data_IF_194950876650
#
_entry.id   IF_194950876650
#
_cell.length_a   1.000
_cell.length_b   1.000
_cell.length_c   1.000
_cell.angle_alpha   90.00
_cell.angle_beta   90.00
_cell.angle_gamma   90.00
#
_symmetry.space_group_name_H-M   'P 1'
#
loop_
_entity.id
_entity.type
_entity.pdbx_description
1 polymer ?
#
# COMPACT_ATOMS: atom_id res chain seq x y z
N UNK A 1 1.68 -17.44 -15.86
CA UNK A 1 3.12 -16.42 -16.12
C UNK A 1 2.23 -15.01 -15.92
N UNK A 2 1.72 -14.27 -15.86
CA UNK A 2 1.23 -13.08 -15.84
C UNK A 2 0.92 -13.19 -14.07
N UNK A 3 0.34 -13.60 -13.38
CA UNK A 3 0.80 -13.45 -11.73
C UNK A 3 1.95 -13.65 -10.96
N UNK A 4 3.18 -14.40 -11.98
CA UNK A 4 4.39 -14.42 -11.08
C UNK A 4 4.98 -12.79 -11.75
N UNK A 5 5.12 -12.19 -13.40
CA UNK A 5 5.62 -10.96 -13.78
C UNK A 5 4.81 -9.94 -12.93
N UNK A 6 3.38 -10.21 -12.43
CA UNK A 6 2.88 -9.02 -11.64
C UNK A 6 3.65 -9.12 -10.39
N UNK A 7 3.72 -10.22 -9.41
CA UNK A 7 4.64 -10.18 -7.79
C UNK A 7 5.81 -9.70 -8.18
N UNK A 8 6.57 -10.18 -9.60
CA UNK A 8 8.15 -9.18 -9.44
C UNK A 8 7.77 -8.14 -9.44
N UNK A 9 7.07 -7.34 -10.12
CA UNK A 9 6.98 -6.36 -9.98
C UNK A 9 6.28 -5.54 -8.48
N UNK A 10 5.69 -5.66 -7.94
CA UNK A 10 4.94 -5.95 -6.39
C UNK A 10 6.22 -5.69 -5.91
N UNK A 11 6.98 -7.01 -5.52
CA UNK A 11 8.09 -6.53 -5.27
C UNK A 11 9.01 -5.45 -5.14
N UNK A 12 9.22 -4.84 -6.30
CA UNK A 12 9.67 -3.59 -6.47
C UNK A 12 9.37 -2.51 -5.55
N UNK A 13 7.87 -2.77 -5.67
CA UNK A 13 7.07 -1.34 -4.58
C UNK A 13 7.43 -1.38 -3.64
N UNK A 14 7.72 -2.70 -2.58
CA UNK A 14 7.88 -3.05 -1.59
C UNK A 14 9.40 -2.77 -0.82
N UNK A 15 10.47 -2.35 -1.70
CA UNK A 15 11.87 -2.41 -1.66
C UNK A 15 12.49 -1.06 -2.20
N UNK A 16 12.02 -0.43 -2.82
CA UNK A 16 12.27 1.11 -3.78
C UNK A 16 11.19 2.07 -3.65
N UNK A 17 11.14 3.15 -3.01
CA UNK A 17 10.60 4.32 -3.32
C UNK A 17 10.18 4.77 -4.77
N UNK A 18 9.09 5.51 -4.44
CA UNK A 18 8.76 6.35 -6.05
C UNK A 18 9.52 7.71 -6.12
N UNK A 19 10.72 7.56 -7.10
CA UNK A 19 11.36 8.47 -7.52
C UNK A 19 11.13 9.85 -7.84
N UNK A 20 10.10 9.65 -8.50
CA UNK A 20 9.32 10.29 -9.21
C UNK A 20 8.46 11.35 -8.44
N UNK A 21 7.63 10.71 -7.70
CA UNK A 21 7.16 11.42 -6.67
C UNK A 21 8.21 12.46 -5.45
N UNK A 22 9.15 11.50 -5.26
CA UNK A 22 10.73 12.42 -4.38
C UNK A 22 10.81 13.74 -5.50
N UNK A 23 11.24 13.63 -6.85
CA UNK A 23 11.45 14.90 -7.15
C UNK A 23 10.11 15.69 -7.64
N UNK A 24 9.26 15.37 -7.72
CA UNK A 24 7.88 16.27 -7.35
C UNK A 24 7.58 16.96 -5.57
N UNK A 25 8.75 15.89 -4.59
CA UNK A 25 8.37 16.76 -3.47
C UNK A 25 7.76 16.26 -2.73
N UNK A 26 7.36 15.15 -3.01
CA UNK A 26 7.01 14.32 -2.19
C UNK A 26 7.76 13.60 -1.18
N UNK A 27 7.29 13.25 0.63
CA UNK A 27 8.35 12.47 1.26
C UNK A 27 8.76 10.93 1.07
N UNK A 28 9.68 10.66 1.40
CA UNK A 28 10.47 8.92 1.13
C UNK A 28 10.03 8.62 2.18
N UNK A 29 8.81 7.70 1.95
CA UNK A 29 8.87 6.45 2.89
C UNK A 29 9.21 5.16 2.67
N UNK A 30 10.27 5.45 1.98
CA UNK A 30 11.32 3.88 1.44
C UNK A 30 10.34 2.50 0.82
N UNK A 31 9.07 2.89 0.20
CA UNK A 31 8.52 1.73 -0.93
C UNK A 31 7.26 2.91 -1.46
N UNK A 32 6.40 2.32 -2.16
CA UNK A 32 5.59 2.72 -3.39
C UNK A 32 4.23 2.16 -3.11
N UNK A 33 3.13 2.57 -2.31
CA UNK A 33 2.32 2.07 -2.08
C UNK A 33 1.15 2.48 -3.20
N UNK A 34 1.58 3.25 -4.15
CA UNK A 34 0.45 3.98 -5.24
C UNK A 34 0.01 2.88 -6.03
N UNK A 35 1.40 2.23 -6.47
CA UNK A 35 1.75 1.57 -7.85
C UNK A 35 1.22 0.20 -7.47
N UNK A 36 2.28 -0.24 -5.84
CA UNK A 36 2.08 -1.12 -5.24
C UNK A 36 -0.08 -1.70 -5.36
N UNK A 37 -0.55 -0.84 -5.01
CA UNK A 37 -2.27 -0.93 -5.09
C UNK A 37 -2.35 -1.34 -6.27
N UNK A 38 -2.08 -1.30 -7.33
CA UNK A 38 -2.97 -1.16 -9.09
C UNK A 38 -2.65 -2.56 -9.22
N UNK A 39 -0.93 -3.37 -8.54
CA UNK A 39 -0.62 -3.91 -8.70
C UNK A 39 -1.75 -5.39 -8.22
N UNK A 40 -2.07 -4.53 -6.45
CA UNK A 40 -2.90 -5.95 -6.00
C UNK A 40 -4.12 -5.94 -6.46
N UNK A 41 -4.84 -4.89 -6.81
CA UNK A 41 -6.17 -4.99 -7.76
C UNK A 41 -6.37 -5.45 -8.97
N UNK A 42 -4.86 -5.85 -9.40
CA UNK A 42 -5.11 -6.55 -10.64
C UNK A 42 -5.10 -8.46 -10.17
N UNK A 43 -4.73 -8.48 -9.50
CA UNK A 43 -3.98 -9.77 -8.57
C UNK A 43 -5.39 -10.10 -8.18
N UNK A 44 -6.06 -9.32 -7.36
CA UNK A 44 -7.45 -9.54 -6.82
C UNK A 44 -8.81 -9.60 -8.20
N UNK A 45 -8.56 -8.87 -9.41
CA UNK A 45 -8.93 -9.70 -10.77
C UNK A 45 -8.93 -11.04 -10.93
N UNK A 46 -7.51 -11.43 -10.86
CA UNK A 46 -6.85 -13.02 -11.47
C UNK A 46 -7.45 -13.83 -10.53
N UNK A 47 -7.85 -13.55 -8.85
CA UNK A 47 -8.27 -14.43 -8.13
C UNK A 47 -10.22 -14.50 -8.64
N UNK A 48 -10.53 -13.12 -8.50
CA UNK A 48 -11.83 -13.33 -8.64
C UNK A 48 -12.59 -12.71 -9.56
N UNK A 49 -13.45 -13.96 -10.75
CA UNK A 49 -14.43 -13.76 -11.48
C UNK A 49 -15.79 -13.59 -11.56
N UNK A 50 -16.34 -12.24 -12.08
CA UNK A 50 -17.57 -12.18 -12.20
C UNK A 50 -18.46 -12.83 -10.78
N UNK A 51 -17.85 -12.27 -9.70
CA UNK A 51 -18.44 -12.78 -8.26
C UNK A 51 -17.84 -14.49 -7.95
N UNK A 52 -16.85 -15.50 -9.00
CA UNK A 52 -16.56 -16.49 -8.27
C UNK A 52 -15.15 -16.40 -8.03
N UNK A 53 -14.48 -17.33 -6.95
CA UNK A 53 -13.18 -17.38 -6.79
C UNK A 53 -12.68 -18.43 -7.71
N UNK A 54 -11.53 -17.75 -8.16
CA UNK A 54 -10.68 -18.81 -9.22
C UNK A 54 -9.65 -19.32 -8.48
N UNK A 55 -10.11 -20.69 -7.66
CA UNK A 55 -9.11 -21.57 -6.53
C UNK A 55 -7.59 -22.04 -6.78
N UNK A 56 -7.40 -22.03 -8.27
CA UNK A 56 -5.94 -22.41 -8.80
C UNK A 56 -5.24 -21.11 -9.20
N UNK A 57 -5.89 -19.59 -9.18
CA UNK A 57 -4.87 -18.67 -9.02
C UNK A 57 -5.09 -18.11 -7.65
N UNK A 58 -5.70 -18.34 -7.34
CA UNK A 58 -5.51 -17.80 -5.58
C UNK A 58 -4.53 -18.60 -4.92
N UNK A 59 -5.00 -19.94 -5.09
CA UNK A 59 -3.41 -20.34 -4.56
C UNK A 59 -1.35 -20.08 -5.17
N UNK A 60 -1.81 -20.13 -5.85
CA UNK A 60 -0.81 -19.47 -6.97
C UNK A 60 -0.27 -18.38 -6.10
N UNK A 61 -1.21 -16.87 -6.10
CA UNK A 61 -0.88 -16.10 -5.67
C UNK A 61 -0.87 -16.09 -4.21
N UNK A 62 -0.96 -16.91 -3.42
CA UNK A 62 -0.88 -17.07 -1.90
C UNK A 62 1.03 -17.61 -2.46
N UNK A 63 1.14 -18.80 -2.79
CA UNK A 63 2.49 -18.85 -2.93
C UNK A 63 3.14 -18.18 -3.26
N UNK A 64 2.97 -17.06 -4.34
CA UNK A 64 3.85 -15.97 -4.54
C UNK A 64 4.50 -15.33 -3.83
N UNK A 65 2.95 -14.93 -2.91
CA UNK A 65 3.33 -13.39 -1.89
C UNK A 65 4.01 -14.35 -1.09
N UNK A 66 4.11 -15.77 -0.67
CA UNK A 66 5.03 -16.05 0.57
C UNK A 66 6.43 -16.18 0.08
N UNK A 67 6.65 -16.52 -1.27
CA UNK A 67 8.46 -16.61 -1.43
C UNK A 67 8.58 -15.31 -1.63
N UNK A 68 8.07 -14.17 -1.24
CA UNK A 68 7.78 -12.58 -1.40
C UNK A 68 7.58 -11.47 -0.63
N UNK A 69 7.68 -11.69 0.81
CA UNK A 69 6.79 -11.17 1.88
C UNK A 69 7.23 -9.83 1.48
N UNK A 70 8.31 -8.83 0.63
CA UNK A 70 8.58 -7.36 -0.20
C UNK A 70 7.59 -7.45 -0.56
N UNK A 71 6.20 -7.60 -0.81
CA UNK A 71 5.33 -7.47 -1.62
C UNK A 71 3.77 -7.20 -0.91
N UNK A 72 4.44 -7.13 0.62
CA UNK A 72 3.29 -7.19 1.83
C UNK A 72 2.93 -5.46 1.72
N UNK A 73 4.41 -5.23 1.76
CA UNK A 73 4.51 -3.68 2.43
C UNK A 73 5.38 -3.71 3.32
N UNK A 74 5.39 -2.61 3.77
CA UNK A 74 6.69 -2.58 5.01
C UNK A 74 6.13 -2.75 6.18
N UNK A 75 5.18 -3.13 6.72
CA UNK A 75 4.84 -3.19 8.08
C UNK A 75 4.68 -4.78 8.29
N UNK A 76 4.37 -5.43 7.02
CA UNK A 76 4.20 -6.59 7.21
C UNK A 76 5.38 -7.59 6.78
N UNK A 77 6.33 -6.88 6.70
CA UNK A 77 7.80 -7.94 5.74
C UNK A 77 8.55 -8.29 7.52
N UNK A 78 9.11 -9.08 7.35
CA UNK A 78 9.87 -9.51 8.44
C UNK A 78 9.38 -9.24 9.81
N UNK A 79 9.79 -8.49 10.57
CA UNK A 79 9.69 -7.98 12.06
C UNK A 79 9.00 -6.48 11.73
N UNK A 80 8.24 -6.37 10.93
CA UNK A 80 7.74 -5.13 10.79
C UNK A 80 6.57 -5.07 11.58
N UNK A 81 5.92 -3.66 12.32
CA UNK A 81 5.68 -3.09 13.29
C UNK A 81 3.78 -4.06 13.28
N UNK A 82 3.35 -4.34 12.11
CA UNK A 82 2.49 -5.07 11.84
C UNK A 82 1.22 -3.64 11.62
N UNK A 83 0.13 -4.81 11.28
CA UNK A 83 -0.77 -3.83 10.14
C UNK A 83 -2.04 -3.22 11.11
N UNK A 84 -1.86 -3.67 12.53
CA UNK A 84 -2.82 -1.85 13.06
C UNK A 84 -2.03 -1.10 13.50
N UNK A 85 -0.65 -1.08 13.56
CA UNK A 85 0.44 0.13 13.66
C UNK A 85 0.45 1.11 12.38
N UNK A 86 0.64 0.10 11.54
CA UNK A 86 0.54 0.48 10.28
C UNK A 86 -0.80 1.55 9.71
N UNK A 87 -1.95 1.00 9.75
CA UNK A 87 -2.96 1.85 9.80
C UNK A 87 -2.92 3.12 10.53
N UNK A 88 -2.13 2.84 12.15
CA UNK A 88 -2.36 3.72 12.82
C UNK A 88 -1.76 5.07 12.40
N UNK A 89 -0.23 4.40 11.98
CA UNK A 89 0.58 5.81 11.32
C UNK A 89 0.40 6.55 9.94
N UNK A 90 -0.55 5.62 9.01
CA UNK A 90 -1.26 6.24 8.15
C UNK A 90 -2.51 6.51 7.96
N UNK A 91 -3.08 6.73 8.96
CA UNK A 91 -4.10 7.59 9.15
C UNK A 91 -3.33 8.76 9.89
N UNK A 92 -2.79 8.81 10.96
CA UNK A 92 -1.68 10.58 10.97
C UNK A 92 -1.32 10.85 10.21
N UNK A 93 -0.75 10.36 9.15
CA UNK A 93 0.04 11.01 7.83
C UNK A 93 -1.14 11.42 7.33
N UNK A 94 -1.96 11.11 6.75
CA UNK A 94 -3.41 11.78 6.17
C UNK A 94 -3.81 12.68 6.57
N UNK A 95 -3.80 13.22 8.01
CA UNK A 95 -4.56 13.62 9.39
C UNK A 95 -3.03 14.89 8.80
N UNK A 96 -1.92 14.67 9.07
CA UNK A 96 -0.74 15.76 9.13
C UNK A 96 -0.91 16.46 7.61
N UNK A 97 -1.11 15.76 6.68
CA UNK A 97 -1.67 16.26 5.18
C UNK A 97 -2.52 17.05 5.14
N UNK A 98 -3.58 16.77 5.70
CA UNK A 98 -4.93 17.54 6.05
C UNK A 98 -4.08 19.25 7.03
N UNK A 99 -3.63 19.15 8.01
CA UNK A 99 -3.64 20.20 8.21
C UNK A 99 -2.45 21.49 8.08
N UNK A 100 -1.39 20.29 7.31
CA UNK A 100 -0.35 21.39 6.20
C UNK A 100 -1.09 22.11 5.11
N UNK A 101 -2.34 21.25 4.87
CA UNK A 101 -2.70 22.08 3.53
C UNK A 101 -4.01 23.55 4.13
N UNK A 102 -4.23 23.38 5.55
CA UNK A 102 -5.00 24.48 6.40
C UNK A 102 -4.01 25.28 6.52
N UNK A 103 -2.96 25.18 7.52
CA UNK A 103 -2.29 25.92 7.81
C UNK A 103 -0.66 26.03 7.19
N UNK A 104 -0.52 25.40 6.58
CA UNK A 104 0.87 26.21 6.17
C UNK A 104 1.92 24.80 6.51
N UNK A 105 3.09 25.76 6.36
CA UNK A 105 4.43 25.96 7.14
C UNK A 105 4.46 25.93 8.83
N UNK A 106 3.00 26.90 9.20
CA UNK A 106 2.79 27.05 10.41
C UNK A 106 2.15 26.01 11.21
N UNK A 107 2.45 24.74 10.45
CA UNK A 107 1.96 23.27 11.25
C UNK A 107 2.75 23.16 12.76
N UNK A 108 2.53 23.53 13.55
CA UNK A 108 3.82 23.34 14.76
C UNK A 108 3.47 21.86 15.66
N UNK A 109 2.35 20.97 15.09
CA UNK A 109 2.44 19.55 15.91
C UNK A 109 1.93 18.79 14.69
N UNK A 110 3.19 18.21 14.18
CA UNK A 110 2.63 16.63 12.93
C UNK A 110 3.05 15.97 13.83
N UNK A 111 1.81 14.72 13.92
CA UNK A 111 2.34 13.51 14.69
C UNK A 111 2.40 12.24 14.02
N UNK A 112 3.19 12.57 12.94
CA UNK A 112 3.91 11.53 11.82
C UNK A 112 5.39 12.26 11.74
N UNK A 113 6.59 10.92 12.19
CA UNK A 113 7.61 10.97 12.16
C UNK A 113 8.31 11.61 10.62
N UNK A 114 7.91 11.28 10.06
CA UNK A 114 8.42 11.56 8.14
C UNK A 114 8.10 12.62 7.99
N UNK A 115 7.06 13.39 8.61
CA UNK A 115 6.65 15.13 8.25
C UNK A 115 7.57 16.01 9.26
N UNK A 116 7.67 15.23 10.39
CA UNK A 116 8.37 16.10 11.91
C UNK A 116 9.44 16.60 11.64
N UNK A 117 10.09 15.81 10.77
CA UNK A 117 11.56 16.66 10.89
C UNK A 117 11.73 18.13 9.72
N UNK A 118 10.69 17.67 8.31
CA UNK A 118 11.05 18.64 7.41
C UNK A 118 8.98 18.98 7.15
N UNK A 119 8.32 19.69 7.70
CA UNK A 119 7.12 19.61 7.33
C UNK A 119 6.71 20.35 6.18
N UNK A 120 6.81 19.73 4.79
CA UNK A 120 7.14 20.55 3.38
C UNK A 120 6.18 18.86 2.97
N UNK A 121 5.04 19.18 2.22
CA UNK A 121 4.15 18.64 1.12
C UNK A 121 4.16 19.04 0.00
N UNK A 122 3.88 18.67 -1.06
CA UNK A 122 3.56 19.11 -2.45
C UNK A 122 1.88 19.57 -2.02
N UNK A 123 1.66 21.30 -2.86
CA UNK A 123 0.37 21.68 -2.49
C UNK A 123 -0.75 21.32 -3.58
N UNK A 124 -1.97 20.96 -2.96
CA UNK A 124 -3.08 20.67 -3.69
C UNK A 124 -3.10 21.51 -5.35
N UNK A 125 -2.73 22.73 -4.94
CA UNK A 125 -2.80 23.89 -6.03
C UNK A 125 -1.95 23.52 -7.14
N UNK A 126 -0.60 23.29 -6.97
CA UNK A 126 0.77 22.78 -7.81
C UNK A 126 0.35 21.32 -8.49
N UNK A 127 -0.16 20.40 -7.54
CA UNK A 127 -0.40 18.93 -8.11
C UNK A 127 -2.03 18.70 -9.34
N UNK A 128 -2.53 19.50 -8.48
CA UNK A 128 -3.94 19.47 -9.30
C UNK A 128 -4.59 18.07 -9.23
N UNK A 129 -4.78 17.83 -10.46
CA UNK A 129 -4.75 16.64 -10.96
C UNK A 129 -4.23 15.09 -10.24
N UNK A 130 -2.78 15.70 -10.12
CA UNK A 130 -1.88 14.83 -9.83
C UNK A 130 -2.06 14.23 -8.13
N UNK A 131 -2.59 15.51 -7.41
CA UNK A 131 -1.87 15.40 -6.51
C UNK A 131 -2.64 14.06 -5.24
N UNK A 132 -1.55 13.46 -4.84
CA UNK A 132 -1.94 12.28 -3.82
C UNK A 132 -1.54 12.65 -2.46
N UNK A 133 -2.50 11.75 -1.27
CA UNK A 133 -2.47 11.87 -0.21
C UNK A 133 -1.86 10.57 0.37
N UNK A 134 -0.51 10.48 0.82
CA UNK A 134 0.37 9.26 1.20
C UNK A 134 -0.07 8.32 1.99
N UNK A 135 -0.75 8.63 3.28
CA UNK A 135 -1.72 8.13 4.07
C UNK A 135 -2.89 7.41 3.28
N UNK A 136 -3.73 8.41 3.19
CA UNK A 136 -4.61 7.64 2.00
C UNK A 136 -3.95 6.30 1.14
N UNK A 137 -3.15 6.74 -0.08
CA UNK A 137 -2.79 5.62 -0.67
C UNK A 137 -2.16 4.28 0.01
N UNK A 138 -1.26 4.66 1.52
CA UNK A 138 -1.11 3.47 2.15
C UNK A 138 -2.20 2.55 2.76
N UNK A 139 -3.27 3.27 3.41
CA UNK A 139 -4.26 2.61 3.42
C UNK A 139 -5.13 1.73 2.58
N UNK A 140 -5.23 2.09 1.05
CA UNK A 140 -5.41 1.40 0.15
C UNK A 140 -4.89 0.65 -0.31
N UNK A 141 -3.65 0.31 -0.35
CA UNK A 141 -2.80 -0.44 -0.52
C UNK A 141 -3.27 -1.81 0.43
N UNK A 142 -2.60 -1.25 2.03
CA UNK A 142 -3.04 -2.31 2.73
C UNK A 142 -5.11 -3.06 2.29
N UNK A 143 -5.49 -2.04 2.66
CA UNK A 143 -6.97 -2.26 2.62
C UNK A 143 -7.21 -3.82 1.12
N UNK A 144 -6.92 -3.54 0.07
CA UNK A 144 -6.73 -3.94 -1.43
C UNK A 144 -5.78 -5.37 -1.11
N UNK A 145 -5.00 -5.51 -0.02
CA UNK A 145 -4.10 -6.45 0.47
C UNK A 145 -4.67 -7.51 1.19
N UNK A 146 -5.52 -6.96 2.43
CA UNK A 146 -6.36 -7.80 2.94
C UNK A 146 -7.26 -8.45 2.15
N UNK A 147 -8.09 -7.28 1.03
CA UNK A 147 -9.47 -8.28 0.24
C UNK A 147 -9.17 -9.14 -0.63
N UNK A 148 -7.76 -9.37 -0.94
CA UNK A 148 -6.95 -10.05 -1.83
C UNK A 148 -6.91 -11.46 -1.16
N UNK A 149 -6.25 -11.24 -0.15
CA UNK A 149 -5.91 -12.45 1.31
C UNK A 149 -6.97 -12.82 0.82
N UNK A 150 -8.13 -12.07 1.84
CA UNK A 150 -9.88 -12.75 2.48
C UNK A 150 -10.10 -13.68 0.94
N UNK A 151 -10.12 -13.17 0.07
CA UNK A 151 -10.34 -13.71 -1.43
C UNK A 151 -10.12 -14.83 -1.56
N UNK A 152 -8.65 -15.10 -1.27
CA UNK A 152 -7.49 -16.18 -1.14
C UNK A 152 -7.53 -17.32 -0.24
N UNK A 153 -8.43 -17.01 0.86
CA UNK A 153 -8.81 -17.90 1.77
C UNK A 153 -9.32 -19.35 1.43
N UNK A 154 -8.84 -20.72 1.93
CA UNK A 154 -9.60 -21.57 1.69
C UNK A 154 -11.10 -21.63 2.19
N UNK A 155 -11.67 -22.51 1.21
CA UNK A 155 -13.32 -22.40 1.84
C UNK A 155 -13.10 -23.08 2.71
N UNK A 156 -14.15 -22.40 3.87
CA UNK A 156 -14.32 -23.40 5.62
C UNK A 156 -14.50 -25.19 5.09
N UNK A 157 -15.44 -25.17 4.21
CA UNK A 157 -15.88 -26.64 4.17
C UNK A 157 -15.05 -27.88 3.55
N UNK A 158 -13.60 -27.21 2.91
CA UNK A 158 -12.78 -27.81 2.34
C UNK A 158 -11.64 -28.31 3.55
N UNK A 159 -11.65 -27.68 4.67
CA UNK A 159 -10.65 -28.25 5.74
C UNK A 159 -11.25 -29.35 6.59
N UNK A 160 -12.20 -29.69 6.39
CA UNK A 160 -13.03 -31.28 6.83
C UNK A 160 -12.81 -32.21 6.37
N UNK A 161 -11.93 -32.50 5.54
CA UNK A 161 -11.33 -34.03 5.38
C UNK A 161 -10.56 -34.36 5.44
#
# INVERSE_FOLDING_TARGET
>A
MVPFQVTVYLSRCGLQPNSEMIAKGYPDIGWDPVEGERYIDFLRFCVWINGENVEENANLVIRLLIRRPECLGIALKGEGQGLFAAFKEAIALSEDIRVLEEDGDAATMLKCGLLGDSPTYPSKEGEGEDYLDLGAATLDFYSSLVDLLAKCAPDPMAIQA
#
